data_IF_152767664345
#
_entry.id   IF_152767664345
#
_cell.length_a   1.000
_cell.length_b   1.000
_cell.length_c   1.000
_cell.angle_alpha   90.00
_cell.angle_beta   90.00
_cell.angle_gamma   90.00
#
_symmetry.space_group_name_H-M   'P 1'
#
loop_
_entity.id
_entity.type
_entity.pdbx_description
1 polymer ?
#
# COMPACT_ATOMS: atom_id res chain seq x y z
N UNK A 1 -37.48 -4.70 7.63
CA UNK A 1 -36.28 -5.08 8.20
C UNK A 1 -35.28 -4.04 9.08
N UNK A 2 -34.62 -3.86 10.40
CA UNK A 2 -34.56 -3.40 11.44
C UNK A 2 -33.50 -2.74 11.15
N UNK A 3 -33.37 -1.40 10.97
CA UNK A 3 -32.10 -0.50 10.64
C UNK A 3 -31.46 -0.68 12.58
N UNK A 4 -30.13 -1.22 12.63
CA UNK A 4 -29.38 -1.14 13.95
C UNK A 4 -29.05 0.67 14.31
N UNK A 5 -29.99 0.76 15.10
CA UNK A 5 -29.19 1.84 15.93
C UNK A 5 -27.87 2.12 16.84
N UNK A 6 -26.95 2.43 16.42
CA UNK A 6 -25.72 2.33 17.21
C UNK A 6 -25.22 4.06 17.62
N UNK A 7 -25.78 4.29 18.93
CA UNK A 7 -25.54 5.64 19.49
C UNK A 7 -24.21 5.58 19.44
N UNK A 8 -23.34 6.86 19.16
CA UNK A 8 -22.39 7.56 19.38
C UNK A 8 -22.25 8.41 20.48
N UNK A 9 -21.35 7.83 21.61
CA UNK A 9 -21.09 8.60 22.76
C UNK A 9 -20.49 9.75 23.63
N UNK A 10 -20.35 10.48 22.47
CA UNK A 10 -20.13 11.61 21.90
C UNK A 10 -20.50 13.05 21.99
N UNK A 11 -22.17 12.78 21.08
CA UNK A 11 -22.35 14.07 21.49
C UNK A 11 -23.67 13.64 21.51
N UNK A 12 -24.42 14.12 22.75
CA UNK A 12 -25.98 13.99 23.41
C UNK A 12 -26.56 14.54 21.71
N UNK A 13 -27.79 13.87 21.74
CA UNK A 13 -29.04 14.25 21.01
C UNK A 13 -29.37 14.82 20.16
N UNK A 14 -28.66 15.25 19.62
CA UNK A 14 -28.75 16.25 18.53
C UNK A 14 -29.34 15.40 17.22
N UNK A 15 -28.59 14.59 15.84
CA UNK A 15 -28.26 14.30 15.08
C UNK A 15 -28.57 12.33 14.73
N UNK A 16 -29.65 12.43 14.58
CA UNK A 16 -29.87 10.86 14.14
C UNK A 16 -29.53 11.55 12.47
N UNK A 17 -28.42 10.62 12.13
CA UNK A 17 -28.02 10.21 10.83
C UNK A 17 -28.73 9.07 10.26
N UNK A 18 -29.39 8.50 9.44
CA UNK A 18 -29.39 7.57 8.86
C UNK A 18 -28.57 7.62 8.03
N UNK A 19 -27.51 6.58 8.51
CA UNK A 19 -26.30 5.80 7.48
C UNK A 19 -26.67 5.22 6.67
N UNK A 20 -27.57 6.03 5.44
CA UNK A 20 -27.56 5.22 3.93
C UNK A 20 -26.19 4.75 3.82
N UNK A 21 -25.72 3.61 3.75
CA UNK A 21 -24.63 3.20 3.31
C UNK A 21 -24.52 3.53 1.97
N UNK A 22 -23.62 4.41 1.71
CA UNK A 22 -23.09 4.57 0.10
C UNK A 22 -22.72 3.49 -0.48
N UNK A 23 -23.30 3.26 -2.11
CA UNK A 23 -22.94 2.76 -2.75
C UNK A 23 -21.37 1.90 -2.73
N UNK A 24 -21.08 2.41 -2.56
CA UNK A 24 -19.25 2.22 -2.44
C UNK A 24 -18.73 1.88 -1.07
N UNK A 25 -19.68 1.35 0.05
CA UNK A 25 -18.92 0.98 1.22
C UNK A 25 -18.77 -0.43 0.28
N UNK A 26 -17.54 -1.25 0.20
CA UNK A 26 -17.00 -1.99 -0.17
C UNK A 26 -17.55 -3.25 0.95
N UNK A 27 -18.70 -3.88 0.59
CA UNK A 27 -19.12 -5.27 0.89
C UNK A 27 -17.89 -6.24 0.96
N UNK A 28 -17.17 -6.72 2.58
CA UNK A 28 -15.97 -7.55 2.31
C UNK A 28 -16.67 -8.67 1.88
N UNK A 29 -17.48 -8.98 1.49
CA UNK A 29 -17.93 -10.12 1.32
C UNK A 29 -18.44 -10.71 -0.10
N UNK A 30 -18.51 -9.17 -1.43
CA UNK A 30 -18.10 -9.52 -2.49
C UNK A 30 -17.19 -10.02 -3.07
N UNK A 31 -17.58 -10.91 -3.52
CA UNK A 31 -16.00 -11.56 -4.72
C UNK A 31 -15.29 -10.45 -5.62
N UNK A 32 -14.08 -10.29 -5.80
CA UNK A 32 -13.11 -9.96 -6.17
C UNK A 32 -13.57 -9.39 -7.80
N UNK A 33 -14.51 -9.62 -8.21
CA UNK A 33 -14.92 -9.65 -9.72
C UNK A 33 -15.61 -7.86 -9.79
N UNK A 34 -16.11 -6.92 -9.04
CA UNK A 34 -16.63 -5.85 -9.34
C UNK A 34 -15.68 -4.83 -8.93
N UNK A 35 -14.36 -5.31 -8.32
CA UNK A 35 -12.93 -4.10 -8.08
C UNK A 35 -12.07 -4.46 -9.72
N UNK A 36 -12.60 -5.42 -10.28
CA UNK A 36 -11.45 -5.94 -11.66
C UNK A 36 -11.59 -4.15 -12.32
N UNK A 37 -12.79 -3.55 -12.54
CA UNK A 37 -13.03 -2.64 -13.34
C UNK A 37 -12.40 -1.06 -12.62
N UNK A 38 -12.97 -1.08 -11.72
CA UNK A 38 -11.90 0.12 -10.84
C UNK A 38 -10.86 0.12 -10.62
N UNK A 39 -9.79 -1.24 -10.75
CA UNK A 39 -8.41 -1.24 -10.18
C UNK A 39 -7.72 -1.25 -12.10
N UNK A 40 -8.58 -0.96 -13.15
CA UNK A 40 -7.79 -0.85 -13.98
C UNK A 40 -7.31 0.92 -14.04
N UNK A 41 -7.99 1.31 -13.47
CA UNK A 41 -7.53 3.03 -13.22
C UNK A 41 -6.19 3.18 -12.44
N UNK A 42 -6.27 2.41 -12.01
CA UNK A 42 -4.95 1.88 -10.61
C UNK A 42 -3.93 2.60 -10.56
N UNK A 43 -3.26 4.05 -10.77
CA UNK A 43 -1.89 4.10 -10.46
C UNK A 43 -1.84 3.43 -8.66
N UNK A 44 -1.21 2.52 -8.70
CA UNK A 44 -0.72 2.04 -7.51
C UNK A 44 1.03 2.73 -7.10
N UNK A 45 0.98 3.55 -5.83
CA UNK A 45 2.23 3.84 -5.55
C UNK A 45 2.53 2.84 -4.71
N UNK A 46 3.72 2.28 -4.33
CA UNK A 46 4.44 1.97 -3.27
C UNK A 46 5.75 2.82 -2.17
N UNK A 47 5.55 3.20 -1.50
CA UNK A 47 6.21 3.59 -0.70
C UNK A 47 6.74 2.73 0.62
N UNK A 48 8.56 2.58 -0.34
CA UNK A 48 8.90 1.78 0.80
C UNK A 48 9.87 0.58 -0.32
N UNK A 49 11.65 0.73 0.09
CA UNK A 49 12.44 -0.41 -0.37
C UNK A 49 12.42 -1.60 0.47
N UNK A 50 11.32 -1.99 1.04
CA UNK A 50 11.50 -2.86 1.91
C UNK A 50 10.63 -4.45 1.08
N UNK A 51 10.77 -5.52 1.62
CA UNK A 51 9.69 -6.75 0.98
C UNK A 51 8.32 -6.21 1.02
N UNK A 52 7.34 -5.50 1.75
CA UNK A 52 5.91 -5.32 2.10
C UNK A 52 6.18 -3.77 0.90
N UNK A 53 6.44 -3.36 0.72
CA UNK A 53 5.86 -2.17 -0.92
C UNK A 53 6.78 -3.26 -2.21
N UNK A 54 7.52 -3.48 -2.57
CA UNK A 54 7.45 -4.43 -3.58
C UNK A 54 6.69 -5.58 -3.68
N UNK A 55 6.53 -6.47 -2.47
CA UNK A 55 5.21 -7.21 -2.64
C UNK A 55 3.82 -6.40 -2.72
N UNK A 56 3.70 -5.10 -2.45
CA UNK A 56 2.21 -4.15 -3.17
C UNK A 56 2.65 -3.68 -4.58
N UNK A 57 3.73 -4.32 -5.20
CA UNK A 57 4.06 -3.54 -6.68
C UNK A 57 3.24 -4.99 -6.92
N UNK A 58 3.95 -6.37 -6.73
CA UNK A 58 3.34 -7.19 -7.33
C UNK A 58 1.47 -7.89 -6.75
N UNK A 59 1.77 -7.02 -5.88
CA UNK A 59 -0.08 -6.97 -5.48
C UNK A 59 -0.96 -6.00 -6.62
N UNK A 60 -0.45 -4.98 -6.57
CA UNK A 60 -1.09 -3.86 -7.90
C UNK A 60 -1.36 -4.52 -9.27
N UNK A 61 0.27 -5.07 -9.59
CA UNK A 61 0.09 -5.98 -11.06
C UNK A 61 -1.05 -7.18 -10.69
N UNK A 62 -1.23 -7.93 -9.87
CA UNK A 62 -2.30 -9.13 -9.99
C UNK A 62 -3.24 -8.76 -10.00
N UNK A 63 -3.53 -7.46 -9.46
CA UNK A 63 -5.13 -6.97 -9.30
C UNK A 63 -5.50 -6.35 -10.56
N UNK A 64 -4.41 -6.11 -11.69
CA UNK A 64 -4.50 -5.23 -12.80
C UNK A 64 -4.79 -3.73 -13.41
N UNK A 65 -4.08 -3.42 -12.03
CA UNK A 65 -3.19 -2.03 -12.33
C UNK A 65 -2.56 -1.55 -13.85
N UNK A 66 -2.94 -1.01 -13.92
CA UNK A 66 -2.57 -0.69 -15.85
C UNK A 66 -0.92 0.32 -15.66
N UNK A 67 -1.06 1.42 -14.49
CA UNK A 67 0.11 2.18 -13.97
C UNK A 67 0.45 1.42 -12.82
N UNK A 68 1.91 1.46 -12.28
CA UNK A 68 2.41 1.05 -11.10
C UNK A 68 3.80 1.77 -10.65
N UNK A 69 3.97 2.39 -9.94
CA UNK A 69 4.82 3.82 -9.90
C UNK A 69 5.56 3.19 -8.46
N UNK A 70 6.74 2.74 -8.52
CA UNK A 70 7.24 2.58 -7.84
C UNK A 70 8.37 3.72 -7.01
N UNK A 71 8.57 3.80 -5.92
CA UNK A 71 9.20 4.75 -5.03
C UNK A 71 10.95 4.09 -5.00
N UNK A 72 12.27 4.04 -5.46
CA UNK A 72 13.21 3.76 -4.89
C UNK A 72 14.49 3.87 -5.16
N UNK A 73 15.20 4.90 -4.48
CA UNK A 73 16.84 4.81 -4.61
C UNK A 73 17.77 4.04 -5.08
N UNK A 74 17.35 2.85 -4.64
CA UNK A 74 18.10 1.41 -4.99
C UNK A 74 17.99 0.69 -6.12
N UNK A 75 18.79 0.61 -6.81
CA UNK A 75 18.87 0.16 -7.90
C UNK A 75 18.37 -1.54 -7.94
N UNK A 76 18.90 -2.41 -6.65
CA UNK A 76 18.56 -3.56 -7.08
C UNK A 76 17.38 -3.48 -6.55
N UNK A 77 16.22 -2.84 -5.69
CA UNK A 77 15.19 -2.87 -5.66
C UNK A 77 14.22 -2.22 -6.80
N UNK A 78 14.64 -1.63 -7.81
CA UNK A 78 14.25 -0.46 -8.88
C UNK A 78 13.81 -1.63 -9.89
N UNK A 79 14.93 -2.83 -10.19
CA UNK A 79 14.96 -3.91 -10.99
C UNK A 79 13.58 -4.53 -10.54
N UNK A 80 14.07 -5.29 -9.16
CA UNK A 80 12.94 -6.53 -8.69
C UNK A 80 11.37 -5.46 -8.91
N UNK A 81 11.57 -4.19 -8.14
CA UNK A 81 9.94 -3.57 -8.80
C UNK A 81 9.70 -3.66 -9.80
N UNK A 82 10.40 -3.56 -11.10
CA UNK A 82 10.38 -3.71 -12.26
C UNK A 82 9.60 -4.93 -13.02
N UNK A 83 10.43 -6.24 -12.27
CA UNK A 83 10.40 -7.37 -12.17
C UNK A 83 8.66 -7.90 -11.98
N UNK A 84 8.28 -7.26 -11.05
CA UNK A 84 6.81 -7.59 -9.91
C UNK A 84 6.25 -6.60 -11.05
N UNK A 85 6.53 -5.46 -11.87
CA UNK A 85 5.21 -5.01 -12.85
C UNK A 85 5.27 -3.66 -12.68
N UNK A 86 6.09 -2.42 -12.03
CA UNK A 86 6.43 -1.68 -11.84
C UNK A 86 6.63 -0.71 -13.16
N UNK A 87 5.79 -0.09 -13.93
CA UNK A 87 5.63 0.90 -14.89
C UNK A 87 6.60 1.73 -15.09
N UNK A 88 6.90 2.78 -13.97
CA UNK A 88 7.66 3.58 -13.35
C UNK A 88 8.33 3.80 -12.39
N UNK A 89 9.35 4.37 -12.30
CA UNK A 89 10.31 4.66 -10.98
C UNK A 89 10.44 5.78 -10.31
N UNK A 90 10.23 6.25 -9.13
CA UNK A 90 10.57 7.79 -8.96
C UNK A 90 12.00 7.77 -7.73
N UNK A 91 12.77 8.39 -7.47
CA UNK A 91 13.79 8.04 -6.72
C UNK A 91 13.74 9.33 -6.00
N UNK A 92 12.78 10.54 -6.01
CA UNK A 92 12.68 11.04 -5.62
C UNK A 92 11.87 11.30 -4.29
N UNK A 93 12.02 12.05 -3.42
CA UNK A 93 11.17 12.21 -1.69
C UNK A 93 10.41 13.43 -1.60
N UNK A 94 9.90 13.40 -0.45
CA UNK A 94 9.22 14.48 -0.17
C UNK A 94 8.21 15.00 -1.13
N UNK A 95 8.12 16.47 -1.36
CA UNK A 95 7.11 17.18 -2.22
C UNK A 95 7.92 16.88 -4.17
N UNK A 96 9.01 16.93 -3.93
CA UNK A 96 9.62 16.50 -5.14
C UNK A 96 9.46 15.10 -6.06
N UNK A 97 9.17 14.11 -4.56
CA UNK A 97 8.56 13.12 -5.27
C UNK A 97 6.92 13.06 -5.59
N UNK A 98 6.14 13.77 -4.92
CA UNK A 98 4.97 13.98 -5.07
C UNK A 98 4.48 14.45 -6.44
N UNK A 99 5.54 15.88 -6.41
CA UNK A 99 5.16 16.53 -7.68
C UNK A 99 5.49 15.38 -8.72
N UNK A 100 6.80 14.91 -9.11
CA UNK A 100 6.98 14.14 -10.04
C UNK A 100 5.67 12.78 -10.34
N UNK A 101 5.43 12.37 -9.42
CA UNK A 101 4.02 11.63 -9.60
C UNK A 101 2.68 12.41 -10.07
N UNK A 102 2.78 13.83 -10.05
CA UNK A 102 1.75 14.07 -10.26
C UNK A 102 1.77 14.23 -11.83
N UNK A 103 2.82 15.14 -11.85
CA UNK A 103 3.72 14.86 -13.91
C UNK A 103 3.14 13.51 -14.08
N UNK A 104 3.73 12.51 -13.89
CA UNK A 104 3.78 11.44 -14.63
C UNK A 104 2.01 10.97 -14.81
N UNK A 105 1.47 11.54 -14.01
CA UNK A 105 -0.27 11.48 -13.73
C UNK A 105 -1.08 12.40 -14.51
N UNK A 106 -0.69 13.13 -15.21
CA UNK A 106 -1.20 14.24 -15.91
C UNK A 106 -1.82 15.36 -14.89
N UNK A 107 -0.99 15.67 -14.10
CA UNK A 107 -1.17 16.87 -12.95
C UNK A 107 -2.48 16.13 -11.69
N UNK A 108 -2.86 14.90 -11.71
CA UNK A 108 -3.85 14.70 -11.34
C UNK A 108 -3.45 13.92 -9.92
N UNK A 109 -2.09 13.13 -9.60
CA UNK A 109 -1.95 12.28 -8.89
C UNK A 109 -2.30 10.83 -9.16
N UNK A 110 -1.83 9.79 -7.91
CA UNK A 110 -2.51 8.88 -8.25
C UNK A 110 -3.88 8.56 -7.45
N UNK A 111 -4.51 7.28 -8.01
CA UNK A 111 -5.54 6.68 -7.91
C UNK A 111 -5.87 6.18 -6.06
N UNK A 112 -4.93 5.47 -5.85
CA UNK A 112 -4.36 4.39 -5.25
C UNK A 112 -3.26 4.82 -4.89
N UNK A 113 -2.43 4.66 -3.33
CA UNK A 113 -1.06 4.68 -2.67
C UNK A 113 -1.12 3.84 -1.81
N UNK A 114 -0.10 2.91 -1.69
CA UNK A 114 0.27 2.09 -0.61
C UNK A 114 1.51 2.67 0.54
N UNK A 115 1.11 3.07 1.45
CA UNK A 115 2.52 3.28 2.16
C UNK A 115 2.68 2.72 3.66
N UNK A 116 3.78 1.97 3.35
CA UNK A 116 4.38 0.67 3.97
C UNK A 116 5.99 1.07 4.58
N UNK A 117 5.88 2.29 5.52
CA UNK A 117 7.03 2.79 5.86
C UNK A 117 6.68 3.24 7.07
N UNK A 118 5.87 3.98 7.60
CA UNK A 118 5.50 4.71 8.91
C UNK A 118 5.81 5.57 8.96
N UNK A 119 6.44 6.37 8.73
CA UNK A 119 6.99 7.87 8.91
C UNK A 119 6.11 8.74 8.54
N UNK A 120 6.43 10.05 8.92
CA UNK A 120 5.81 11.30 9.04
C UNK A 120 5.68 12.07 7.38
N UNK A 121 7.21 11.90 7.16
CA UNK A 121 6.90 12.24 5.58
C UNK A 121 6.63 10.92 4.67
N UNK A 122 6.57 10.16 5.10
CA UNK A 122 6.06 8.92 3.84
C UNK A 122 4.71 8.87 3.87
N UNK A 123 3.77 9.00 4.96
CA UNK A 123 2.71 9.50 4.80
C UNK A 123 2.37 10.54 4.33
N UNK A 124 3.13 11.68 4.43
CA UNK A 124 3.04 13.42 3.69
C UNK A 124 2.61 13.33 2.29
N UNK A 125 3.63 12.62 2.21
CA UNK A 125 4.20 12.49 0.54
C UNK A 125 3.31 11.58 -0.34
N UNK A 126 2.12 10.02 0.53
CA UNK A 126 1.53 9.61 0.44
C UNK A 126 0.23 10.39 0.10
N UNK A 127 -0.02 10.77 0.93
CA UNK A 127 -1.13 12.12 0.85
C UNK A 127 -1.56 12.86 -0.34
N UNK A 128 0.48 13.37 -0.46
CA UNK A 128 -0.39 14.73 -1.54
C UNK A 128 -0.16 14.26 -2.96
N UNK A 129 0.70 12.88 -2.76
CA UNK A 129 0.72 11.96 -3.78
C UNK A 129 -0.80 11.51 -4.61
N UNK A 130 -1.65 11.41 -3.91
CA UNK A 130 -2.85 11.11 -3.81
C UNK A 130 -3.72 11.76 -4.61
N UNK A 131 -4.37 11.69 -5.66
CA UNK A 131 -5.87 12.71 -6.50
C UNK A 131 -6.45 13.45 -5.40
N UNK A 132 -7.53 13.93 -5.64
CA UNK A 132 -8.77 14.41 -4.98
C UNK A 132 -9.54 12.77 -5.07
N UNK A 133 -10.39 12.34 -3.67
CA UNK A 133 -10.90 11.31 -3.87
C UNK A 133 -10.73 9.84 -4.69
N UNK A 134 -8.96 10.02 -3.71
CA UNK A 134 -7.90 8.44 -4.07
C UNK A 134 -8.11 8.06 -3.03
N UNK A 135 -7.62 7.04 -2.71
CA UNK A 135 -6.91 6.21 -1.72
C UNK A 135 -5.67 6.09 -1.23
N UNK A 136 -5.32 6.38 0.19
CA UNK A 136 -4.34 5.64 1.09
C UNK A 136 -4.12 4.30 1.92
N UNK A 137 -3.76 3.42 1.44
CA UNK A 137 -3.72 2.38 2.37
C UNK A 137 -2.47 2.63 2.76
N UNK A 138 -2.47 2.42 4.39
CA UNK A 138 -0.70 1.99 4.79
C UNK A 138 -0.98 0.88 5.49
N UNK A 139 0.18 0.49 5.60
CA UNK A 139 0.79 -1.28 6.12
C UNK A 139 1.98 -0.97 7.31
N UNK A 140 2.14 0.41 6.93
CA UNK A 140 3.18 0.67 7.86
C UNK A 140 2.81 0.85 8.91
N UNK A 141 3.05 0.70 10.57
CA UNK A 141 3.14 0.88 12.11
C UNK A 141 3.64 2.75 11.59
N UNK A 142 2.35 3.64 12.39
CA UNK A 142 2.57 4.68 12.42
C UNK A 142 3.45 5.01 13.43
N UNK A 143 4.60 5.94 13.42
CA UNK A 143 5.60 6.13 14.30
C UNK A 143 5.52 7.82 14.21
N UNK A 144 4.83 8.36 15.27
CA UNK A 144 4.95 9.80 15.71
C UNK A 144 4.28 10.67 14.47
N UNK A 145 3.04 10.05 13.64
CA UNK A 145 2.95 10.84 12.61
C UNK A 145 1.88 11.70 12.99
N UNK A 146 2.11 13.04 12.68
CA UNK A 146 0.77 14.05 12.72
C UNK A 146 0.29 14.49 11.44
N UNK A 147 -0.79 14.45 11.29
CA UNK A 147 -1.53 15.19 9.60
C UNK A 147 -2.17 16.49 10.10
N UNK A 148 -1.54 17.59 9.27
CA UNK A 148 -2.48 18.76 9.67
C UNK A 148 -3.95 18.56 8.99
N UNK A 149 -4.45 19.17 10.08
CA UNK A 149 -6.06 18.88 9.99
C UNK A 149 -6.53 19.55 8.53
N UNK A 150 -6.23 21.04 8.65
CA UNK A 150 -6.49 21.58 6.91
C UNK A 150 -6.00 21.03 6.10
N UNK A 151 -4.90 20.52 5.71
CA UNK A 151 -4.14 20.33 4.77
C UNK A 151 -5.02 19.30 4.01
N UNK A 152 -5.03 17.43 5.00
CA UNK A 152 -6.61 17.02 5.49
C UNK A 152 -7.55 16.99 4.98
N UNK A 153 -8.28 17.94 5.04
CA UNK A 153 -9.37 18.01 4.96
C UNK A 153 -9.84 18.83 3.34
N UNK A 154 -8.76 19.39 2.94
CA UNK A 154 -8.71 19.95 2.03
C UNK A 154 -8.14 18.52 0.56
N UNK A 155 -7.00 17.89 0.92
CA UNK A 155 -6.75 16.74 0.15
C UNK A 155 -8.07 16.25 -0.66
N UNK A 156 -9.34 15.88 0.55
CA UNK A 156 -10.32 15.09 0.04
C UNK A 156 -9.81 13.45 -0.16
N UNK A 157 -8.58 12.83 0.37
CA UNK A 157 -8.10 11.81 0.46
C UNK A 157 -8.70 10.61 1.18
N UNK A 158 -8.99 9.29 1.45
CA UNK A 158 -9.25 8.65 1.89
C UNK A 158 -8.05 7.73 2.44
N UNK A 159 -8.07 7.69 3.80
CA UNK A 159 -7.00 6.60 4.83
C UNK A 159 -7.80 5.82 5.10
N UNK A 160 -6.94 4.70 4.86
CA UNK A 160 -7.09 3.52 5.16
C UNK A 160 -5.92 2.68 5.81
N UNK A 161 -6.20 1.57 6.99
CA UNK A 161 -5.25 1.29 7.43
C UNK A 161 -5.14 0.13 8.57
N UNK A 162 -4.39 -0.72 8.88
CA UNK A 162 -4.49 -1.31 10.15
C UNK A 162 -3.74 -2.55 10.22
N UNK A 163 -3.36 -4.05 10.96
CA UNK A 163 -3.63 -5.27 10.80
C UNK A 163 -4.06 -5.51 9.69
N UNK A 164 -3.39 -6.63 8.77
CA UNK A 164 -3.58 -7.07 7.61
C UNK A 164 -4.45 -8.48 7.93
N UNK A 165 -5.33 -8.75 7.29
CA UNK A 165 -5.96 -10.20 7.99
C UNK A 165 -5.46 -11.25 6.86
N UNK A 166 -4.69 -12.01 7.00
CA UNK A 166 -3.86 -12.42 6.87
C UNK A 166 -4.47 -13.64 5.91
N UNK A 167 -5.05 -14.06 7.78
CA UNK A 167 -6.06 -15.36 7.34
C UNK A 167 -6.99 -15.37 6.02
N UNK A 168 -7.77 -14.41 5.90
CA UNK A 168 -8.52 -13.94 4.75
C UNK A 168 -7.97 -14.37 3.46
N UNK A 169 -6.48 -14.11 2.94
CA UNK A 169 -6.07 -14.24 1.89
C UNK A 169 -5.01 -15.17 1.38
N UNK A 170 -4.70 -15.78 2.53
CA UNK A 170 -3.73 -17.23 2.49
C UNK A 170 -4.36 -17.97 1.78
N UNK A 171 -5.33 -18.73 1.37
CA UNK A 171 -5.65 -19.46 0.92
C UNK A 171 -5.29 -19.25 -0.52
N UNK A 172 -6.05 -17.91 -1.22
CA UNK A 172 -5.43 -17.13 -2.75
C UNK A 172 -4.06 -17.06 -2.98
N UNK A 173 -3.62 -16.88 -1.99
CA UNK A 173 -1.83 -16.48 -2.14
C UNK A 173 -1.34 -17.51 -2.35
N UNK A 174 -1.68 -18.67 -1.71
CA UNK A 174 -1.13 -20.26 -1.08
C UNK A 174 -1.37 -20.56 -3.42
N UNK A 175 -2.52 -20.71 -3.56
CA UNK A 175 -2.93 -20.99 -4.61
C UNK A 175 -2.19 -20.41 -5.83
N UNK A 176 -2.10 -19.27 -5.62
CA UNK A 176 -1.39 -18.10 -6.95
C UNK A 176 0.26 -18.44 -6.86
N UNK A 177 0.89 -18.88 -5.98
CA UNK A 177 2.36 -18.97 -5.19
C UNK A 177 2.09 -20.78 -6.19
N UNK A 178 1.15 -21.68 -5.97
CA UNK A 178 1.26 -22.95 -6.06
C UNK A 178 1.16 -23.05 -7.72
N UNK A 179 0.55 -22.25 -8.22
CA UNK A 179 0.03 -22.43 -9.64
C UNK A 179 1.06 -21.59 -10.27
N UNK A 180 2.06 -20.68 -9.97
CA UNK A 180 3.19 -19.98 -10.14
C UNK A 180 2.67 -19.26 -11.18
N UNK A 181 1.32 -18.63 -10.69
CA UNK A 181 0.94 -16.75 -11.04
C UNK A 181 1.65 -15.97 -10.72
N UNK A 182 1.99 -16.13 -9.11
CA UNK A 182 2.84 -15.09 -8.36
C UNK A 182 3.99 -15.88 -8.14
N UNK A 183 5.53 -15.17 -7.81
CA UNK A 183 6.73 -15.24 -7.49
C UNK A 183 7.44 -14.31 -6.40
N UNK A 184 6.63 -14.63 -5.58
CA UNK A 184 6.79 -13.34 -3.99
C UNK A 184 8.59 -13.54 -3.53
N UNK A 185 8.54 -15.13 -3.38
CA UNK A 185 9.97 -15.74 -2.96
C UNK A 185 11.12 -14.47 -3.86
N UNK A 186 11.02 -14.04 -5.01
CA UNK A 186 12.36 -13.13 -5.25
C UNK A 186 12.33 -12.09 -4.10
N UNK A 187 11.47 -11.26 -3.30
CA UNK A 187 12.06 -11.13 -2.06
C UNK A 187 13.16 -11.50 -0.94
N UNK A 188 13.22 -12.69 -1.34
CA UNK A 188 14.50 -13.43 -0.46
C UNK A 188 15.89 -13.19 -1.12
N UNK A 189 16.64 -12.24 -1.13
CA UNK A 189 17.76 -11.96 -1.60
C UNK A 189 19.11 -12.23 -0.93
N UNK A 190 18.83 -13.04 0.28
CA UNK A 190 19.78 -13.53 0.90
C UNK A 190 19.36 -14.64 2.03
N UNK A 191 20.25 -15.69 1.64
CA UNK A 191 19.92 -16.77 2.46
C UNK A 191 20.90 -17.35 3.76
N UNK A 192 21.13 -17.54 4.66
CA UNK A 192 21.54 -17.98 5.65
C UNK A 192 21.11 -18.83 6.81
N UNK A 193 22.05 -20.08 7.30
CA UNK A 193 21.84 -20.26 8.10
C UNK A 193 21.24 -20.00 9.32
N UNK A 194 20.39 -21.02 10.18
CA UNK A 194 19.17 -20.18 11.55
C UNK A 194 20.40 -19.67 12.20
N UNK A 195 21.84 -20.39 12.95
CA UNK A 195 22.52 -19.75 13.66
C UNK A 195 23.19 -18.07 13.28
N UNK A 196 23.17 -17.59 11.81
CA UNK A 196 23.42 -16.38 11.55
C UNK A 196 22.32 -15.30 11.43
N UNK A 197 21.25 -15.68 12.29
CA UNK A 197 20.11 -14.76 12.49
C UNK A 197 20.44 -13.47 12.69
N UNK A 198 21.31 -13.21 13.40
CA UNK A 198 22.18 -11.57 13.43
C UNK A 198 22.45 -11.31 12.53
N UNK A 199 23.52 -11.74 11.36
CA UNK A 199 23.41 -11.46 10.14
C UNK A 199 22.49 -10.86 9.25
N UNK A 200 21.68 -12.07 9.26
CA UNK A 200 20.47 -11.42 8.62
C UNK A 200 19.82 -10.46 8.84
N UNK A 201 19.68 -9.97 9.97
CA UNK A 201 19.12 -8.81 10.68
C UNK A 201 19.98 -7.62 10.61
N UNK A 202 21.27 -7.76 10.34
CA UNK A 202 22.32 -6.60 10.21
C UNK A 202 22.46 -6.38 8.47
N UNK A 203 22.13 -7.53 7.45
CA UNK A 203 22.41 -7.29 5.95
C UNK A 203 21.28 -6.12 5.62
N UNK A 204 19.48 -6.84 6.43
CA UNK A 204 18.58 -5.77 6.21
C UNK A 204 18.64 -4.53 6.58
N UNK A 205 19.17 -3.95 7.69
CA UNK A 205 19.40 -2.67 8.41
C UNK A 205 20.21 -2.09 7.70
N UNK A 206 21.13 -2.71 6.88
CA UNK A 206 22.82 -2.07 6.36
C UNK A 206 21.84 -2.02 4.76
N UNK A 207 21.04 -2.37 4.54
CA UNK A 207 20.35 -2.20 3.25
C UNK A 207 20.82 -3.31 2.10
N UNK A 208 21.67 -4.24 2.53
CA UNK A 208 22.73 -4.80 1.62
C UNK A 208 21.48 -6.52 1.22
N UNK A 209 20.26 -6.19 1.93
CA UNK A 209 19.33 -7.46 1.44
C UNK A 209 18.52 -6.78 1.87
N UNK A 210 17.11 -7.68 0.39
CA UNK A 210 15.83 -6.93 0.80
C UNK A 210 15.17 -7.89 1.99
N UNK A 211 15.38 -9.03 1.84
CA UNK A 211 14.81 -9.71 3.00
C UNK A 211 15.59 -11.14 2.99
N UNK A 212 15.67 -11.77 4.59
CA UNK A 212 16.51 -13.02 4.42
C UNK A 212 16.12 -14.13 4.79
N UNK A 213 16.17 -15.14 4.26
CA UNK A 213 15.81 -16.40 4.32
C UNK A 213 16.48 -17.19 5.55
N UNK A 214 16.00 -17.69 6.79
CA UNK A 214 17.06 -18.23 7.25
C UNK A 214 16.44 -19.57 7.37
N UNK A 215 17.78 -21.09 7.36
CA UNK A 215 17.59 -21.84 6.80
C UNK A 215 17.94 -22.66 8.11
N UNK A 216 16.78 -24.20 8.77
CA UNK A 216 17.48 -24.66 9.71
C UNK A 216 18.14 -26.03 9.65
#
# INVERSE_FOLDING_TARGET
MAGAHVPCPLFGDLIAFEVKRPPHVLDVRQPARDHAAEAQKLVALAHDHRAVGLLAVLAAKQLGAERIIAMSRHESRQRLAREFGATDIVTERGEEGAARIKELTGGLGAHSVVEAVGTHESMMQAIRSTRAGGHVGFVGVLHDVEIPGEEFFYSHVHLHGGPAPVRRFLPELVDLIWNRKIDPGKVFDLSLPLEQVAEGYRAMDERRAIKALLLP
#
